data_IF_487466765172
#
_entry.id   IF_487466765172
#
_cell.length_a   1.000
_cell.length_b   1.000
_cell.length_c   1.000
_cell.angle_alpha   90.00
_cell.angle_beta   90.00
_cell.angle_gamma   90.00
#
_symmetry.space_group_name_H-M   'P 1'
#
loop_
_entity.id
_entity.type
_entity.pdbx_description
1 polymer ?
#
# COMPACT_ATOMS: atom_id res chain seq x y z
N UNK A 1 3.30 -45.21 -35.35
CA UNK A 1 2.07 -44.88 -34.56
C UNK A 1 2.52 -44.78 -32.97
N UNK A 2 2.32 -43.93 -32.78
CA UNK A 2 2.88 -42.45 -31.77
C UNK A 2 3.58 -43.14 -30.73
N UNK A 3 4.86 -41.85 -30.41
CA UNK A 3 5.80 -41.70 -28.96
C UNK A 3 5.03 -41.00 -27.75
N UNK A 4 5.43 -41.80 -26.94
CA UNK A 4 5.58 -41.34 -25.22
C UNK A 4 6.48 -39.70 -25.59
N UNK A 5 5.72 -38.70 -24.83
CA UNK A 5 6.44 -37.55 -24.81
C UNK A 5 6.94 -37.87 -22.80
N UNK A 6 7.92 -37.92 -22.40
CA UNK A 6 8.23 -37.72 -21.26
C UNK A 6 8.47 -36.14 -21.30
N UNK A 7 7.91 -35.20 -20.58
CA UNK A 7 7.98 -33.62 -20.50
C UNK A 7 8.63 -33.79 -19.11
N UNK A 8 10.16 -33.05 -19.30
CA UNK A 8 10.89 -32.62 -18.11
C UNK A 8 10.58 -31.77 -17.77
N UNK A 9 10.31 -31.31 -16.37
CA UNK A 9 10.03 -30.40 -15.73
C UNK A 9 11.16 -29.13 -15.58
N UNK A 10 11.62 -28.25 -16.37
CA UNK A 10 12.33 -27.36 -16.40
C UNK A 10 12.03 -26.12 -15.37
N UNK A 11 11.99 -25.87 -14.07
CA UNK A 11 11.99 -25.55 -13.08
C UNK A 11 12.87 -24.24 -13.64
N UNK A 12 12.08 -22.51 -13.99
CA UNK A 12 12.84 -21.32 -14.70
C UNK A 12 13.29 -21.24 -12.93
N UNK A 13 14.43 -21.06 -12.51
CA UNK A 13 14.63 -20.43 -11.98
C UNK A 13 14.73 -18.73 -12.49
N UNK A 14 13.68 -17.85 -11.76
CA UNK A 14 13.48 -16.24 -11.93
C UNK A 14 14.80 -16.05 -11.28
N UNK A 15 15.88 -15.80 -11.64
CA UNK A 15 16.74 -14.85 -10.79
C UNK A 15 16.81 -13.41 -11.58
N UNK A 16 15.52 -13.07 -10.79
CA UNK A 16 15.93 -11.46 -10.88
C UNK A 16 17.07 -11.52 -9.69
N UNK A 17 17.56 -11.09 -10.53
CA UNK A 17 18.56 -9.82 -10.00
C UNK A 17 19.22 -8.48 -10.48
N UNK A 18 18.61 -8.45 -11.46
CA UNK A 18 18.62 -6.91 -12.32
C UNK A 18 18.12 -5.88 -10.83
N UNK A 19 19.23 -5.62 -9.79
CA UNK A 19 19.24 -4.48 -8.97
C UNK A 19 19.25 -3.30 -9.82
N UNK A 20 17.89 -2.79 -10.87
CA UNK A 20 17.78 -1.42 -10.69
C UNK A 20 18.44 -0.64 -9.62
N UNK A 21 19.90 -0.02 -10.00
CA UNK A 21 20.37 1.22 -9.25
C UNK A 21 19.61 2.22 -9.32
N UNK A 22 18.25 2.18 -8.10
CA UNK A 22 17.07 2.75 -7.79
C UNK A 22 18.51 4.28 -7.24
N UNK A 23 17.88 5.53 -7.93
CA UNK A 23 18.76 6.45 -7.78
C UNK A 23 18.39 7.32 -6.03
N UNK A 24 19.51 7.49 -5.39
CA UNK A 24 19.76 7.45 -4.59
C UNK A 24 19.73 9.09 -4.48
N UNK A 25 18.81 10.02 -3.36
CA UNK A 25 19.03 10.83 -3.59
C UNK A 25 19.91 11.93 -2.27
N UNK A 26 20.92 12.24 -2.90
CA UNK A 26 21.74 12.82 -1.59
C UNK A 26 21.15 14.38 -0.44
N UNK A 27 21.41 13.63 0.21
CA UNK A 27 20.68 14.60 1.71
C UNK A 27 21.72 16.42 1.34
N UNK A 28 20.88 16.97 1.22
CA UNK A 28 20.68 18.37 1.64
C UNK A 28 20.71 18.85 2.97
N UNK A 29 20.65 20.56 3.16
CA UNK A 29 20.47 20.71 4.44
C UNK A 29 19.86 21.14 4.84
N UNK A 30 18.57 21.72 3.60
CA UNK A 30 17.08 21.74 3.36
C UNK A 30 16.34 20.37 4.07
N UNK A 31 16.92 19.13 3.67
CA UNK A 31 16.28 18.00 3.92
C UNK A 31 16.52 17.67 5.75
N UNK A 32 17.32 18.18 6.19
CA UNK A 32 18.21 17.78 7.68
C UNK A 32 17.36 18.56 8.03
N UNK A 33 17.26 19.69 7.51
CA UNK A 33 16.28 21.14 8.15
C UNK A 33 14.55 20.58 8.27
N UNK A 34 14.00 19.85 7.24
CA UNK A 34 12.78 18.84 7.24
C UNK A 34 12.78 18.31 8.28
N UNK A 35 13.89 17.56 8.70
CA UNK A 35 13.51 16.26 9.68
C UNK A 35 14.51 16.90 11.21
N UNK A 36 14.32 18.07 11.70
CA UNK A 36 14.04 19.01 12.64
C UNK A 36 15.97 19.44 12.73
N UNK A 37 16.99 19.60 11.99
CA UNK A 37 18.30 19.60 12.44
C UNK A 37 18.72 20.75 11.51
N UNK A 38 19.12 22.05 11.94
CA UNK A 38 19.95 23.00 11.44
C UNK A 38 21.08 22.56 11.34
N UNK A 39 21.70 23.31 10.60
CA UNK A 39 23.39 23.13 10.02
C UNK A 39 23.88 23.47 11.27
N UNK A 40 23.66 24.39 12.54
CA UNK A 40 24.24 24.96 13.47
C UNK A 40 23.87 23.38 14.70
N UNK A 41 23.10 22.91 14.64
CA UNK A 41 22.84 21.83 15.37
C UNK A 41 23.55 20.68 14.98
N UNK A 42 23.71 20.32 13.56
CA UNK A 42 24.67 19.27 13.42
C UNK A 42 25.96 19.33 13.38
N UNK A 43 26.91 20.44 13.53
CA UNK A 43 28.29 21.41 13.46
C UNK A 43 27.95 21.30 15.01
N UNK A 44 27.18 21.61 16.07
CA UNK A 44 27.17 21.48 17.47
C UNK A 44 27.68 20.03 18.13
N UNK A 45 27.08 19.03 17.47
CA UNK A 45 26.56 17.69 17.61
C UNK A 45 28.08 17.42 17.33
N UNK A 46 28.48 17.21 16.31
CA UNK A 46 29.76 16.88 15.65
C UNK A 46 31.13 17.58 15.95
N UNK A 47 31.10 18.54 16.36
CA UNK A 47 32.40 19.73 16.79
C UNK A 47 32.56 19.18 18.98
N UNK A 48 31.00 18.86 19.41
CA UNK A 48 31.45 17.93 20.25
C UNK A 48 32.40 16.91 20.02
N UNK A 49 31.68 15.78 19.63
CA UNK A 49 32.31 15.32 19.37
C UNK A 49 33.55 14.73 18.34
N UNK A 50 33.91 16.06 17.82
CA UNK A 50 35.67 16.13 17.59
C UNK A 50 36.65 17.17 18.63
N UNK A 51 35.94 16.89 19.78
CA UNK A 51 36.55 17.73 21.21
C UNK A 51 36.76 19.17 20.75
N UNK A 52 35.65 20.15 20.52
CA UNK A 52 35.65 21.17 19.94
C UNK A 52 37.26 21.79 19.16
N UNK A 53 37.25 20.96 17.81
CA UNK A 53 38.33 21.56 17.25
C UNK A 53 38.06 21.97 15.64
N UNK A 54 36.42 21.71 15.76
CA UNK A 54 36.34 22.09 14.21
C UNK A 54 36.33 23.64 13.72
N UNK A 55 36.38 23.94 12.36
CA UNK A 55 36.17 25.65 12.18
C UNK A 55 34.50 25.54 12.01
N UNK A 56 34.17 26.86 12.16
CA UNK A 56 32.57 27.36 12.06
C UNK A 56 31.84 26.61 11.29
N UNK A 57 30.32 26.21 11.30
CA UNK A 57 29.72 25.85 10.28
C UNK A 57 29.48 26.46 9.31
N UNK A 58 29.84 27.69 8.96
CA UNK A 58 30.00 28.43 7.58
C UNK A 58 31.34 28.66 6.95
N UNK A 59 32.21 28.40 7.95
CA UNK A 59 33.73 28.85 7.62
C UNK A 59 34.31 27.32 7.04
N UNK A 60 33.53 26.17 6.59
CA UNK A 60 33.99 24.39 6.35
C UNK A 60 33.89 23.79 6.84
N UNK A 61 33.45 24.31 8.40
CA UNK A 61 33.87 23.36 9.16
C UNK A 61 33.15 21.52 9.11
N UNK A 62 32.02 21.53 8.42
CA UNK A 62 31.00 20.76 8.29
C UNK A 62 31.10 20.76 6.75
N UNK A 63 31.03 19.71 5.65
CA UNK A 63 30.22 19.86 4.23
C UNK A 63 29.59 18.33 4.10
N UNK A 64 28.19 18.28 3.62
CA UNK A 64 27.25 17.65 3.20
C UNK A 64 27.33 17.14 1.68
N UNK A 65 27.66 16.16 1.53
CA UNK A 65 27.56 15.62 0.09
C UNK A 65 28.67 17.07 -1.27
N UNK A 66 29.31 18.08 -0.41
CA UNK A 66 29.56 18.94 -1.07
C UNK A 66 31.36 19.49 -0.76
N UNK A 67 31.83 20.04 -1.50
CA UNK A 67 33.44 20.37 -0.91
C UNK A 67 34.35 19.10 -0.67
N UNK A 68 34.57 18.90 0.84
CA UNK A 68 35.87 18.14 0.99
C UNK A 68 35.21 16.52 1.18
N UNK A 69 33.63 16.68 1.55
CA UNK A 69 33.26 15.01 1.33
C UNK A 69 32.60 14.94 0.04
N UNK A 70 32.84 15.64 -1.00
CA UNK A 70 32.89 15.05 -2.38
C UNK A 70 34.23 14.85 -2.75
N UNK A 71 35.22 15.54 -2.27
CA UNK A 71 36.60 14.95 -3.01
C UNK A 71 36.94 13.44 -2.33
N UNK A 72 36.61 13.37 -1.08
CA UNK A 72 36.46 11.94 -0.57
C UNK A 72 35.79 10.79 -0.89
N UNK A 73 34.84 11.41 -1.62
CA UNK A 73 32.89 10.69 -1.93
C UNK A 73 32.55 10.03 -0.73
N UNK A 74 32.49 10.84 0.02
CA UNK A 74 31.56 10.88 1.20
C UNK A 74 29.95 11.31 0.89
N UNK A 75 29.35 10.89 1.09
CA UNK A 75 27.95 11.22 0.65
C UNK A 75 26.72 10.55 1.65
N UNK A 76 25.74 11.32 2.00
CA UNK A 76 24.97 11.09 2.80
C UNK A 76 23.47 10.89 1.43
N UNK A 77 22.42 10.21 2.09
CA UNK A 77 21.49 9.82 1.45
C UNK A 77 20.07 9.57 2.05
N UNK A 78 19.22 10.36 1.13
CA UNK A 78 17.99 9.99 1.90
C UNK A 78 17.50 8.88 1.58
N UNK A 79 16.22 7.95 2.51
CA UNK A 79 15.99 6.88 2.68
C UNK A 79 14.61 6.49 3.39
N UNK A 80 13.65 5.40 3.02
CA UNK A 80 13.00 4.75 3.20
C UNK A 80 13.58 3.45 4.71
N UNK A 81 13.13 3.70 5.55
CA UNK A 81 13.75 3.17 6.84
C UNK A 81 12.81 1.85 7.11
N UNK A 82 12.21 1.34 6.25
CA UNK A 82 11.65 0.13 5.85
C UNK A 82 10.31 -0.17 5.33
N UNK A 83 9.34 -1.33 5.50
CA UNK A 83 8.03 -1.40 4.46
C UNK A 83 7.05 -0.43 5.48
N UNK A 84 5.92 0.03 4.39
CA UNK A 84 5.00 0.09 4.84
C UNK A 84 4.30 -0.55 6.40
N UNK A 85 3.77 -0.04 7.63
CA UNK A 85 3.21 -0.40 8.64
C UNK A 85 1.67 -0.10 8.52
N UNK A 86 0.84 -1.18 8.39
CA UNK A 86 -0.33 -1.14 8.36
C UNK A 86 -0.94 -0.99 9.73
N UNK A 87 -2.00 0.33 10.11
CA UNK A 87 -2.98 0.20 11.00
C UNK A 87 -4.00 -0.86 10.76
N UNK A 88 -5.21 -0.87 11.79
CA UNK A 88 -6.24 -1.77 11.53
C UNK A 88 -7.02 -0.79 10.63
N UNK A 89 -8.11 -1.46 9.72
CA UNK A 89 -8.66 -1.07 9.05
C UNK A 89 -10.17 -0.48 9.94
N UNK A 90 -10.74 0.40 9.20
CA UNK A 90 -12.14 0.75 9.54
C UNK A 90 -13.15 0.14 8.47
N UNK A 91 -14.10 -0.67 8.44
CA UNK A 91 -15.07 -1.57 7.61
C UNK A 91 -16.78 -0.79 8.37
N UNK A 92 -17.16 0.04 6.69
CA UNK A 92 -18.58 -0.18 7.10
C UNK A 92 -19.25 -0.92 6.08
N UNK A 93 -20.55 -1.46 6.31
CA UNK A 93 -21.28 -2.44 5.44
C UNK A 93 -22.65 -1.83 5.38
N UNK A 94 -23.41 -1.12 4.62
CA UNK A 94 -24.28 -1.17 4.07
C UNK A 94 -25.25 -2.49 3.28
N UNK A 95 -26.40 -2.24 3.34
CA UNK A 95 -27.09 -3.40 2.63
C UNK A 95 -27.95 -2.64 2.14
N UNK A 96 -28.95 -2.70 0.63
CA UNK A 96 -30.10 -2.32 0.15
C UNK A 96 -30.44 -3.46 -0.65
N UNK A 97 -31.93 -4.05 -0.63
CA UNK A 97 -32.91 -4.66 -0.85
C UNK A 97 -33.30 -4.46 -2.29
N UNK A 98 -33.78 -5.16 -3.41
CA UNK A 98 -34.49 -4.76 -4.40
C UNK A 98 -35.39 -6.57 -4.81
N UNK A 99 -36.74 -5.66 -5.13
CA UNK A 99 -37.29 -6.73 -5.84
C UNK A 99 -36.64 -6.76 -7.37
N UNK A 100 -36.65 -7.89 -7.50
CA UNK A 100 -36.10 -8.12 -9.06
C UNK A 100 -37.56 -8.68 -9.95
N UNK A 101 -38.42 -9.99 -9.00
CA UNK A 101 -39.84 -10.41 -9.61
C UNK A 101 -40.42 -10.58 -8.41
N UNK A 102 -41.88 -10.35 -8.60
CA UNK A 102 -42.75 -11.24 -7.59
C UNK A 102 -44.41 -11.33 -8.36
N UNK A 103 -44.75 -12.56 -8.23
CA UNK A 103 -45.57 -13.15 -8.98
C UNK A 103 -46.69 -13.65 -7.84
N UNK A 104 -48.15 -13.27 -7.92
CA UNK A 104 -49.24 -14.26 -7.09
C UNK A 104 -50.23 -14.70 -7.73
N UNK A 105 -50.11 -16.12 -7.57
CA UNK A 105 -50.57 -17.37 -8.17
C UNK A 105 -52.27 -17.46 -7.62
N UNK A 106 -52.99 -16.33 -8.05
CA UNK A 106 -54.57 -16.72 -7.76
C UNK A 106 -55.20 -17.57 -8.48
N UNK A 107 -54.81 -18.52 -9.37
CA UNK A 107 -55.44 -19.80 -9.71
C UNK A 107 -55.33 -21.08 -9.22
N UNK A 108 -56.15 -21.77 -9.40
CA UNK A 108 -56.25 -23.10 -9.26
C UNK A 108 -54.93 -24.11 -9.75
N UNK A 109 -54.43 -23.88 -10.81
CA UNK A 109 -53.36 -24.64 -11.52
C UNK A 109 -51.63 -23.96 -10.87
N UNK A 110 -50.83 -24.65 -11.16
CA UNK A 110 -49.49 -24.34 -10.75
C UNK A 110 -48.84 -23.83 -11.91
N UNK A 111 -48.37 -22.76 -11.54
CA UNK A 111 -47.29 -21.92 -12.67
C UNK A 111 -46.00 -22.26 -13.13
N UNK A 112 -45.74 -22.26 -14.10
CA UNK A 112 -44.36 -22.35 -14.33
C UNK A 112 -43.35 -21.34 -15.01
N UNK A 113 -42.56 -21.22 -14.64
CA UNK A 113 -42.05 -19.37 -15.47
C UNK A 113 -40.23 -19.72 -15.11
N UNK A 114 -39.51 -18.94 -15.84
CA UNK A 114 -38.24 -18.81 -16.25
C UNK A 114 -37.72 -17.71 -16.37
N UNK A 115 -36.72 -17.43 -14.93
CA UNK A 115 -35.80 -15.50 -15.22
C UNK A 115 -34.92 -15.80 -15.60
N UNK A 116 -34.07 -14.96 -16.15
CA UNK A 116 -32.70 -14.70 -15.77
C UNK A 116 -32.05 -13.47 -15.48
N UNK A 117 -30.80 -13.44 -15.29
CA UNK A 117 -30.53 -12.38 -14.37
C UNK A 117 -29.06 -12.48 -14.34
N UNK A 118 -27.84 -11.58 -14.98
CA UNK A 118 -27.15 -11.23 -14.53
C UNK A 118 -26.33 -9.95 -13.59
N UNK A 119 -25.34 -10.10 -13.51
CA UNK A 119 -24.80 -8.90 -12.22
C UNK A 119 -23.11 -9.43 -12.35
N UNK A 120 -22.56 -8.33 -11.44
CA UNK A 120 -21.42 -8.03 -11.67
C UNK A 120 -21.00 -7.97 -10.27
N UNK A 121 -20.15 -8.39 -9.68
CA UNK A 121 -19.48 -8.28 -8.25
C UNK A 121 -18.33 -7.54 -8.50
N UNK A 122 -18.01 -6.27 -8.16
CA UNK A 122 -16.75 -5.30 -8.14
C UNK A 122 -15.96 -5.43 -6.77
N UNK A 123 -14.63 -5.38 -6.93
CA UNK A 123 -13.73 -5.12 -5.93
C UNK A 123 -12.64 -3.84 -6.41
N UNK A 124 -12.85 -2.36 -5.46
CA UNK A 124 -12.21 -1.62 -6.22
C UNK A 124 -11.30 -1.25 -5.03
N UNK A 125 -9.64 -1.32 -4.93
CA UNK A 125 -8.78 -0.96 -4.17
C UNK A 125 -7.64 0.53 -4.46
N UNK A 126 -7.65 1.47 -3.99
CA UNK A 126 -7.37 2.38 -3.94
C UNK A 126 -5.79 3.07 -3.29
N UNK A 127 -4.82 3.04 -3.34
CA UNK A 127 -3.75 3.62 -2.49
C UNK A 127 -3.10 5.04 -2.78
N UNK A 128 -2.96 5.34 -1.71
CA UNK A 128 -2.45 7.09 -2.13
C UNK A 128 -1.88 7.72 -1.08
N UNK A 129 -0.96 8.35 -1.21
CA UNK A 129 0.43 9.28 -0.48
C UNK A 129 -0.79 10.41 -0.30
N UNK A 130 -1.07 10.21 0.47
CA UNK A 130 -1.79 11.57 1.98
C UNK A 130 -0.88 12.32 2.73
N UNK A 131 0.13 12.32 3.26
CA UNK A 131 0.79 12.45 3.48
C UNK A 131 2.43 12.52 3.12
N UNK A 132 3.41 13.50 1.84
CA UNK A 132 4.16 13.20 1.76
C UNK A 132 5.15 13.83 2.56
N UNK A 133 6.47 12.83 1.74
CA UNK A 133 7.90 12.89 2.87
C UNK A 133 8.24 14.88 2.43
N UNK A 134 8.54 14.93 3.21
CA UNK A 134 9.31 16.69 3.26
C UNK A 134 10.45 16.58 2.87
N UNK A 135 10.91 15.94 2.59
CA UNK A 135 12.31 15.15 1.89
C UNK A 135 12.11 14.67 0.19
N UNK A 136 13.23 14.58 -0.47
CA UNK A 136 13.30 13.85 -1.81
C UNK A 136 13.78 12.53 -1.25
N UNK A 137 13.24 11.64 -1.69
CA UNK A 137 13.74 10.32 -1.21
C UNK A 137 13.21 8.97 -2.81
N UNK A 138 14.52 8.37 -2.83
CA UNK A 138 14.95 7.52 -4.54
C UNK A 138 13.85 6.30 -4.12
N UNK A 139 13.25 6.32 -5.39
CA UNK A 139 13.12 4.67 -5.68
C UNK A 139 10.96 4.64 -5.01
N UNK A 140 10.88 3.46 -4.65
CA UNK A 140 9.39 2.84 -4.82
C UNK A 140 9.30 2.22 -2.81
N UNK A 141 8.22 2.34 -2.61
CA UNK A 141 7.70 1.50 -0.82
C UNK A 141 7.01 0.39 -1.46
N UNK A 142 6.80 -0.61 -0.74
CA UNK A 142 6.22 -1.44 -1.21
C UNK A 142 4.46 -1.37 0.45
N UNK A 143 3.57 -1.31 -0.02
CA UNK A 143 2.31 -0.80 0.38
C UNK A 143 1.58 -2.72 0.33
N UNK A 144 2.18 -3.57 1.37
CA UNK A 144 1.79 -4.95 1.99
C UNK A 144 0.40 -5.18 2.02
N UNK A 145 -0.54 -5.87 1.33
CA UNK A 145 -1.42 -6.81 1.83
C UNK A 145 -2.46 -5.89 2.48
N UNK A 146 -3.28 -4.99 1.52
CA UNK A 146 -3.90 -4.02 1.52
C UNK A 146 -5.32 -4.57 2.19
N UNK A 147 -5.80 -4.56 3.25
CA UNK A 147 -7.13 -4.81 3.87
C UNK A 147 -7.18 -6.43 4.13
N UNK A 148 -6.10 -6.93 4.25
CA UNK A 148 -5.53 -8.14 4.34
C UNK A 148 -6.63 -9.30 3.48
N UNK A 149 -6.15 -8.55 2.32
CA UNK A 149 -6.78 -8.88 1.16
C UNK A 149 -5.51 -9.99 -0.04
N UNK A 150 -4.63 -9.53 0.43
CA UNK A 150 -3.35 -9.90 -0.46
C UNK A 150 -3.13 -9.40 -1.88
N UNK A 151 -3.83 -8.27 -1.67
CA UNK A 151 -3.50 -6.81 -2.69
C UNK A 151 -1.84 -6.04 -2.30
N UNK A 152 -1.39 -5.68 -3.40
CA UNK A 152 0.34 -5.24 -2.65
C UNK A 152 0.25 -4.48 -3.65
N UNK A 153 0.60 -2.71 -3.53
CA UNK A 153 0.94 -1.96 -3.82
C UNK A 153 2.40 -1.66 -3.66
N UNK A 154 3.18 -1.10 -4.94
CA UNK A 154 4.08 -0.24 -4.91
C UNK A 154 4.13 1.13 -5.29
N UNK A 155 4.55 2.46 -4.12
CA UNK A 155 4.61 3.92 -4.71
C UNK A 155 5.34 4.38 -4.43
N UNK A 156 5.87 5.73 -4.91
CA UNK A 156 6.94 6.30 -5.40
C UNK A 156 6.52 7.84 -5.03
N UNK A 157 7.21 8.68 -4.22
CA UNK A 157 7.30 10.39 -4.64
C UNK A 157 6.15 10.47 -5.88
N UNK A 158 6.86 10.06 -6.99
CA UNK A 158 6.42 10.28 -8.25
C UNK A 158 4.98 9.90 -8.79
N UNK A 159 4.86 8.95 -8.39
CA UNK A 159 3.65 7.64 -8.30
C UNK A 159 3.01 7.51 -7.21
N UNK A 160 2.16 8.84 -6.53
CA UNK A 160 1.49 8.45 -5.44
C UNK A 160 0.42 8.45 -5.24
N UNK A 161 -0.47 7.90 -6.29
CA UNK A 161 -1.84 6.67 -6.29
C UNK A 161 -1.66 5.47 -6.95
N UNK A 162 -2.20 4.67 -6.61
CA UNK A 162 -2.17 3.57 -7.57
C UNK A 162 -3.45 2.99 -6.97
N UNK A 163 -3.96 1.84 -8.44
CA UNK A 163 -5.54 1.22 -8.04
C UNK A 163 -5.37 0.02 -8.55
N UNK A 164 -5.97 -1.01 -7.77
CA UNK A 164 -6.39 -2.05 -7.98
C UNK A 164 -8.06 -2.85 -8.25
N UNK A 165 -8.24 -3.41 -9.49
CA UNK A 165 -9.70 -3.54 -9.58
C UNK A 165 -10.09 -4.72 -9.54
N UNK A 166 -10.98 -5.55 -9.66
CA UNK A 166 -11.61 -6.73 -10.20
C UNK A 166 -13.05 -6.75 -9.99
N UNK A 167 -13.48 -7.44 -11.27
CA UNK A 167 -15.00 -7.02 -11.61
C UNK A 167 -15.12 -8.91 -11.94
N UNK A 168 -16.20 -9.33 -11.10
CA UNK A 168 -16.55 -10.90 -11.49
C UNK A 168 -18.04 -10.59 -12.17
N UNK A 169 -18.15 -11.41 -13.53
CA UNK A 169 -19.38 -11.41 -14.11
C UNK A 169 -20.09 -13.06 -13.42
N UNK A 170 -21.94 -12.71 -13.44
CA UNK A 170 -22.27 -14.02 -12.97
C UNK A 170 -23.59 -13.60 -14.30
N UNK A 171 -23.94 -15.20 -14.36
CA UNK A 171 -25.42 -14.95 -14.97
C UNK A 171 -25.92 -16.61 -14.15
N UNK A 172 -27.18 -16.24 -13.94
CA UNK A 172 -27.67 -17.68 -13.34
C UNK A 172 -28.90 -17.53 -13.83
N UNK A 173 -29.85 -18.82 -14.31
CA UNK A 173 -31.51 -19.30 -14.86
C UNK A 173 -32.13 -19.60 -13.84
N UNK A 174 -32.82 -19.35 -12.89
CA UNK A 174 -33.66 -19.55 -12.28
C UNK A 174 -35.09 -20.59 -13.15
N UNK A 175 -35.56 -21.34 -12.73
CA UNK A 175 -36.90 -22.34 -13.03
C UNK A 175 -37.79 -22.60 -11.90
N UNK A 176 -38.77 -21.91 -11.80
CA UNK A 176 -39.53 -21.38 -10.22
C UNK A 176 -41.05 -22.25 -11.18
N UNK A 177 -41.28 -22.80 -10.03
CA UNK A 177 -42.58 -23.32 -10.16
C UNK A 177 -43.68 -22.98 -8.93
N UNK A 178 -44.58 -21.69 -9.07
CA UNK A 178 -45.53 -21.18 -8.20
C UNK A 178 -46.82 -22.06 -7.80
N UNK A 179 -47.37 -22.52 -7.09
CA UNK A 179 -48.30 -23.39 -6.47
C UNK A 179 -49.34 -22.73 -6.50
N UNK A 180 -51.03 -23.11 -6.43
CA UNK A 180 -51.83 -22.43 -6.45
C UNK A 180 -52.25 -21.90 -4.54
N UNK A 181 -52.49 -20.07 -5.06
CA UNK A 181 -52.51 -19.70 -4.17
C UNK A 181 -50.98 -19.33 -3.47
N UNK A 182 -49.77 -19.55 -3.82
CA UNK A 182 -48.87 -19.25 -3.07
C UNK A 182 -48.31 -17.48 -3.40
N UNK A 183 -47.82 -16.75 -3.10
CA UNK A 183 -47.18 -15.61 -3.62
C UNK A 183 -45.42 -15.35 -3.41
N UNK A 184 -45.09 -15.67 -4.61
CA UNK A 184 -43.54 -15.74 -4.12
C UNK A 184 -42.43 -14.14 -4.91
N UNK A 185 -41.64 -14.17 -4.31
CA UNK A 185 -40.71 -12.50 -4.87
C UNK A 185 -39.24 -13.13 -4.93
N UNK A 186 -38.52 -12.54 -5.63
CA UNK A 186 -37.12 -12.76 -5.54
C UNK A 186 -36.82 -11.19 -5.26
N UNK A 187 -35.83 -11.92 -4.46
CA UNK A 187 -35.01 -10.15 -3.87
C UNK A 187 -33.60 -10.41 -4.01
N UNK A 188 -33.13 -9.18 -4.62
CA UNK A 188 -32.07 -8.89 -4.85
C UNK A 188 -31.29 -7.99 -3.40
N UNK A 189 -30.23 -8.72 -2.74
CA UNK A 189 -29.65 -7.58 -1.72
C UNK A 189 -28.53 -7.88 -2.17
N UNK A 190 -28.43 -6.39 -2.50
CA UNK A 190 -26.96 -5.52 -2.48
C UNK A 190 -26.51 -5.41 -1.36
N UNK A 191 -24.56 -5.72 -1.18
CA UNK A 191 -24.12 -5.55 -0.25
C UNK A 191 -23.09 -4.59 -0.14
N UNK A 192 -22.74 -3.66 0.09
CA UNK A 192 -21.88 -2.54 -0.25
C UNK A 192 -20.96 -2.35 1.16
N UNK A 193 -19.61 -2.60 0.78
CA UNK A 193 -18.81 -2.86 1.73
C UNK A 193 -17.53 -1.93 1.51
N UNK A 194 -17.67 -0.94 2.14
CA UNK A 194 -16.34 0.05 2.09
C UNK A 194 -15.66 0.40 3.27
N UNK A 195 -14.30 0.18 2.95
CA UNK A 195 -13.41 0.34 4.54
C UNK A 195 -12.23 1.60 3.86
N UNK A 196 -11.66 1.98 4.86
CA UNK A 196 -10.69 2.80 5.11
C UNK A 196 -9.31 2.42 5.87
N UNK A 197 -7.98 1.85 5.35
CA UNK A 197 -6.79 1.84 6.20
C UNK A 197 -5.80 2.90 5.85
N UNK A 198 -5.34 2.90 7.36
CA UNK A 198 -3.74 3.74 7.28
C UNK A 198 -2.26 3.20 7.01
N UNK A 199 -1.48 3.39 6.28
CA UNK A 199 -0.37 3.00 6.43
C UNK A 199 0.76 3.92 6.86
N UNK A 200 1.42 3.88 7.51
CA UNK A 200 3.04 4.48 8.00
C UNK A 200 4.07 4.08 7.44
N UNK A 201 4.88 4.94 6.44
CA UNK A 201 5.87 4.45 6.18
C UNK A 201 7.24 5.73 6.55
N UNK A 202 7.78 4.66 7.27
CA UNK A 202 9.22 5.52 8.11
C UNK A 202 10.04 6.16 6.94
N UNK A 203 10.94 7.38 7.37
CA UNK A 203 11.39 7.90 6.00
C UNK A 203 12.55 8.66 6.90
N UNK A 204 14.08 9.13 6.27
CA UNK A 204 15.02 9.90 6.75
C UNK A 204 16.28 9.72 6.16
N UNK A 205 17.66 9.82 7.11
CA UNK A 205 18.64 9.61 6.55
C UNK A 205 18.44 8.42 6.41
N UNK A 206 19.72 7.73 5.34
CA UNK A 206 20.52 6.19 4.66
C UNK A 206 20.78 5.81 6.11
N UNK A 207 20.80 4.77 6.63
CA UNK A 207 21.23 3.82 8.07
C UNK A 207 22.27 3.26 7.11
N UNK A 208 23.06 3.44 6.18
CA UNK A 208 24.25 2.57 5.68
C UNK A 208 25.89 3.26 6.47
N UNK A 209 26.88 2.34 6.50
CA UNK A 209 28.11 2.50 6.66
C UNK A 209 28.84 3.77 5.55
N UNK A 210 28.52 3.71 4.41
CA UNK A 210 29.30 4.70 3.46
C UNK A 210 28.36 6.10 3.70
N UNK A 211 27.12 6.14 4.67
CA UNK A 211 26.81 7.64 4.60
C UNK A 211 27.55 8.74 5.47
N UNK A 212 28.26 9.43 5.38
CA UNK A 212 29.16 10.06 5.75
C UNK A 212 28.91 11.68 5.10
N UNK A 213 29.13 12.23 6.72
CA UNK A 213 29.07 13.75 6.76
C UNK A 213 31.16 14.06 6.62
N UNK A 214 31.39 14.97 5.97
CA UNK A 214 32.62 15.30 6.47
C UNK A 214 32.86 16.67 7.36
N UNK A 215 34.18 16.12 7.99
CA UNK A 215 34.01 17.74 9.32
C UNK A 215 35.49 17.85 9.11
N UNK A 216 35.57 19.13 9.49
CA UNK A 216 37.21 20.23 9.40
C UNK A 216 37.57 20.60 10.37
N UNK A 217 38.72 20.92 11.09
CA UNK A 217 39.10 22.03 11.80
C UNK A 217 40.68 21.66 11.96
N UNK A 218 40.90 22.30 13.30
CA UNK A 218 42.35 21.90 13.85
C UNK A 218 42.53 20.36 13.97
N UNK A 219 43.71 19.86 14.23
CA UNK A 219 43.91 18.44 13.47
C UNK A 219 43.35 18.01 15.54
N UNK A 220 43.18 16.89 15.33
CA UNK A 220 42.43 16.23 16.37
C UNK A 220 42.79 14.28 16.21
N UNK A 221 43.93 14.88 17.03
CA UNK A 221 44.72 13.75 16.57
C UNK A 221 45.67 13.76 15.26
N UNK A 222 46.09 13.21 14.57
CA UNK A 222 47.25 13.19 13.41
C UNK A 222 46.01 14.07 12.48
N UNK A 223 44.67 13.87 12.52
CA UNK A 223 43.67 14.05 11.57
C UNK A 223 43.39 15.23 11.48
N UNK A 224 43.34 16.47 10.51
CA UNK A 224 42.33 17.21 9.53
C UNK A 224 41.31 17.40 9.37
N UNK A 225 40.79 16.61 8.65
CA UNK A 225 38.95 16.02 8.15
C UNK A 225 39.18 14.56 8.52
N UNK A 226 37.59 14.82 8.91
CA UNK A 226 36.99 13.00 9.18
C UNK A 226 35.78 12.93 9.13
N UNK A 227 35.29 11.73 8.50
CA UNK A 227 34.08 11.61 8.46
C UNK A 227 33.65 11.33 9.20
N UNK A 228 32.07 11.26 9.73
CA UNK A 228 30.86 10.69 10.40
C UNK A 228 29.97 10.36 10.01
N UNK A 229 29.50 9.53 10.41
CA UNK A 229 27.90 8.90 10.05
C UNK A 229 26.83 10.02 10.63
N UNK A 230 26.21 10.47 9.79
CA UNK A 230 25.46 11.35 9.89
C UNK A 230 23.94 10.95 10.62
N UNK A 231 23.65 9.89 10.27
CA UNK A 231 22.49 9.27 10.91
C UNK A 231 23.16 8.75 12.16
N UNK A 232 23.80 8.07 12.42
CA UNK A 232 24.32 7.97 13.77
C UNK A 232 24.89 8.78 14.91
N UNK A 233 25.12 9.78 14.68
CA UNK A 233 25.41 11.12 15.24
C UNK A 233 24.36 11.83 15.96
N UNK A 234 22.83 12.06 14.70
CA UNK A 234 22.14 12.57 15.25
C UNK A 234 20.84 11.70 15.62
N UNK A 235 21.11 10.39 16.29
CA UNK A 235 20.29 9.85 16.58
C UNK A 235 19.05 9.04 15.76
N UNK A 236 19.68 8.69 14.56
CA UNK A 236 18.50 7.89 13.36
C UNK A 236 18.01 9.04 12.94
N UNK A 237 17.74 10.33 12.48
CA UNK A 237 16.92 11.52 11.97
C UNK A 237 15.59 10.33 11.31
N UNK A 238 14.16 10.77 11.64
CA UNK A 238 13.09 10.05 11.21
C UNK A 238 12.26 10.72 10.84
N UNK A 239 11.25 10.61 10.26
CA UNK A 239 9.80 11.35 9.87
C UNK A 239 8.68 9.63 9.73
N UNK A 240 7.73 10.25 9.25
CA UNK A 240 6.39 9.13 8.90
C UNK A 240 5.70 9.53 8.04
N UNK A 241 5.83 9.31 6.25
CA UNK A 241 4.50 9.36 5.98
C UNK A 241 3.57 8.76 5.70
N UNK A 242 2.68 9.68 5.51
CA UNK A 242 0.79 8.69 5.32
C UNK A 242 0.54 8.64 4.81
N UNK A 243 0.08 7.08 4.33
CA UNK A 243 -0.65 6.51 2.91
C UNK A 243 -1.99 6.36 3.03
N UNK A 244 -3.04 6.34 2.86
CA UNK A 244 -4.51 5.73 2.96
C UNK A 244 -4.93 5.11 2.02
N UNK A 245 -5.12 3.88 1.87
CA UNK A 245 -6.06 2.52 1.21
C UNK A 245 -7.54 2.82 1.48
N UNK A 246 -8.31 2.71 0.36
CA UNK A 246 -9.74 2.90 0.34
C UNK A 246 -10.40 1.38 -0.51
N UNK A 247 -10.99 0.63 0.22
CA UNK A 247 -12.05 -0.20 -0.54
C UNK A 247 -13.34 0.12 -0.63
N UNK A 248 -13.52 -0.44 -1.59
CA UNK A 248 -15.05 -0.37 -2.08
C UNK A 248 -15.05 -1.15 -2.95
N UNK A 249 -15.90 -2.71 -1.93
CA UNK A 249 -16.74 -3.66 -2.52
C UNK A 249 -18.35 -4.35 -2.75
N UNK A 250 -19.02 -4.42 -3.58
CA UNK A 250 -19.88 -4.24 -4.55
C UNK A 250 -20.23 -6.03 -4.58
N UNK A 251 -21.33 -6.54 -3.91
CA UNK A 251 -21.39 -8.02 -3.69
C UNK A 251 -23.20 -7.77 -3.68
N UNK A 252 -23.71 -9.18 -4.58
CA UNK A 252 -25.39 -9.33 -4.42
C UNK A 252 -25.34 -11.11 -4.07
N UNK A 253 -26.56 -11.06 -3.68
CA UNK A 253 -27.00 -12.31 -2.96
C UNK A 253 -28.33 -12.23 -3.20
N UNK A 254 -29.05 -13.65 -4.00
CA UNK A 254 -30.19 -13.33 -4.28
C UNK A 254 -30.99 -14.61 -3.59
N UNK A 255 -32.39 -13.68 -3.03
CA UNK A 255 -32.92 -14.80 -1.84
C UNK A 255 -35.01 -14.63 -2.59
N UNK A 256 -35.18 -16.07 -2.78
CA UNK A 256 -36.44 -16.15 -3.17
C UNK A 256 -37.58 -16.42 -2.01
N UNK A 257 -38.29 -15.33 -1.51
CA UNK A 257 -39.58 -15.41 -0.40
C UNK A 257 -40.50 -16.06 -0.62
N UNK A 258 -41.68 -16.28 0.35
CA UNK A 258 -43.06 -16.96 -0.02
C UNK A 258 -43.62 -15.51 1.03
N UNK A 259 -44.17 -15.06 0.34
CA UNK A 259 -44.77 -13.82 1.05
C UNK A 259 -45.96 -14.04 1.67
N UNK A 260 -47.20 -14.96 1.53
CA UNK A 260 -48.14 -15.52 2.50
C UNK A 260 -47.76 -16.49 3.37
N UNK A 261 -46.78 -17.05 3.41
CA UNK A 261 -46.20 -18.16 4.13
C UNK A 261 -45.22 -17.11 5.51
N UNK A 262 -44.94 -15.75 4.72
CA UNK A 262 -43.68 -15.57 5.66
C UNK A 262 -42.24 -16.09 6.56
N UNK A 263 -42.18 -17.03 5.27
CA UNK A 263 -41.08 -17.73 5.47
C UNK A 263 -39.75 -17.56 4.22
N UNK A 264 -39.10 -17.61 3.79
CA UNK A 264 -37.52 -17.50 3.16
C UNK A 264 -38.08 -19.04 2.64
N UNK A 265 -37.83 -18.93 1.24
CA UNK A 265 -38.06 -20.40 0.64
C UNK A 265 -36.58 -21.02 0.04
N UNK A 266 -35.85 -20.45 -0.41
CA UNK A 266 -34.16 -20.78 -0.69
C UNK A 266 -33.89 -19.18 -0.22
N UNK A 267 -32.57 -19.26 0.58
CA UNK A 267 -31.36 -18.28 0.48
C UNK A 267 -30.19 -19.34 -0.05
N UNK A 268 -29.63 -18.66 -1.41
CA UNK A 268 -28.31 -18.73 -2.40
C UNK A 268 -27.24 -18.13 -1.87
N UNK A 269 -26.33 -18.12 -0.91
CA UNK A 269 -25.29 -17.79 -0.44
C UNK A 269 -24.13 -18.22 -1.48
N UNK A 270 -24.16 -17.45 -2.64
CA UNK A 270 -23.18 -18.33 -3.58
C UNK A 270 -21.80 -17.89 -3.46
N UNK A 271 -21.49 -18.60 -2.22
CA UNK A 271 -20.30 -19.01 -2.23
C UNK A 271 -19.57 -19.77 -3.38
N UNK A 272 -18.80 -19.56 -4.14
CA UNK A 272 -18.18 -20.63 -5.35
C UNK A 272 -16.91 -20.26 -4.48
N UNK A 273 -17.11 -22.13 -4.50
CA UNK A 273 -15.65 -22.44 -4.64
C UNK A 273 -14.42 -22.13 -5.38
#
# INVERSE_FOLDING_TARGET
MHPRHLLQGLTLSKDSSTSELMARFKTTWEDLAHLGYSRDDVWNTLNKKRGGTMRGPLDGGIALNEGVALQWAWYCYNDYKGPASPKEPVYRTANEDEVLWEYNNTTEDHVKGKWTGSWKNTEHVSTTITRNAGISIGGGFDVPNAFNRGVDFRLSQDEQTKFHEDVVHFSHDWSVVVEPGQHLRLVRKKITMSATQEFQVPYGLANTPEDRIATNGRPWGEYLILPYSLNATLDTPSKVMLITCILRKEEYVHVLQDIAANNVVSETPLFVE
#
